data_IF_094488943485
#
_entry.id   IF_094488943485
#
_cell.length_a   1.000
_cell.length_b   1.000
_cell.length_c   1.000
_cell.angle_alpha   90.00
_cell.angle_beta   90.00
_cell.angle_gamma   90.00
#
_symmetry.space_group_name_H-M   'P 1'
#
loop_
_entity.id
_entity.type
_entity.pdbx_description
1 polymer ?
#
# COMPACT_ATOMS: atom_id res chain seq x y z
N UNK A 1 10.66 -20.84 -24.59
CA UNK A 1 11.09 -20.88 -23.89
C UNK A 1 9.93 -21.53 -22.68
N UNK A 2 10.34 -22.54 -21.69
CA UNK A 2 9.89 -23.42 -20.49
C UNK A 2 9.74 -22.49 -19.38
N UNK A 3 7.97 -22.29 -19.22
CA UNK A 3 8.23 -21.11 -17.98
C UNK A 3 7.86 -22.53 -16.77
N UNK A 4 9.19 -22.41 -16.18
CA UNK A 4 9.14 -23.02 -15.04
C UNK A 4 8.36 -22.47 -13.50
N UNK A 5 7.17 -21.81 -13.72
CA UNK A 5 6.23 -21.22 -12.97
C UNK A 5 5.21 -22.29 -13.15
N UNK A 6 4.65 -22.89 -14.30
CA UNK A 6 3.46 -23.72 -14.66
C UNK A 6 4.37 -24.64 -14.06
N UNK A 7 5.39 -25.62 -13.99
CA UNK A 7 5.56 -26.58 -13.19
C UNK A 7 5.59 -27.05 -11.22
N UNK A 8 5.71 -25.66 -10.69
CA UNK A 8 5.51 -25.30 -9.19
C UNK A 8 4.00 -25.67 -9.10
N UNK A 9 3.67 -27.04 -8.09
CA UNK A 9 2.37 -26.96 -7.60
C UNK A 9 1.47 -25.96 -6.94
N UNK A 10 0.65 -25.80 -7.81
CA UNK A 10 -0.30 -24.56 -7.20
C UNK A 10 -0.57 -24.25 -5.58
N UNK A 11 -0.59 -25.37 -4.76
CA UNK A 11 -0.19 -25.00 -3.85
C UNK A 11 0.63 -24.67 -2.67
N UNK A 12 1.54 -24.66 -3.21
CA UNK A 12 3.01 -24.17 -2.79
C UNK A 12 3.45 -22.55 -3.20
N UNK A 13 2.11 -22.31 -4.42
CA UNK A 13 2.62 -20.78 -4.75
C UNK A 13 1.51 -19.74 -3.64
N UNK A 14 1.52 -18.65 -3.28
CA UNK A 14 0.73 -17.69 -2.27
C UNK A 14 -0.24 -17.18 -2.88
N UNK A 15 -1.77 -17.60 -2.86
CA UNK A 15 -2.94 -16.89 -3.45
C UNK A 15 -3.06 -15.95 -2.62
N UNK A 16 -3.45 -15.01 -3.61
CA UNK A 16 -4.69 -13.56 -3.04
C UNK A 16 -6.15 -13.50 -3.83
N UNK A 17 -6.97 -13.41 -2.71
CA UNK A 17 -7.78 -12.83 -3.19
C UNK A 17 -8.06 -12.33 -4.58
N UNK A 18 -9.23 -12.62 -5.51
CA UNK A 18 -8.99 -12.13 -6.92
C UNK A 18 -10.33 -11.52 -7.15
N UNK A 19 -10.01 -10.51 -7.68
CA UNK A 19 -11.06 -9.09 -8.21
C UNK A 19 -11.11 -8.91 -9.52
N UNK A 20 -11.64 -8.42 -10.17
CA UNK A 20 -11.99 -7.18 -11.74
C UNK A 20 -10.98 -6.42 -11.98
N UNK A 21 -10.54 -6.00 -10.98
CA UNK A 21 -10.39 -4.46 -10.91
C UNK A 21 -8.55 -4.24 -10.98
N UNK A 22 -7.38 -4.87 -9.91
CA UNK A 22 -5.85 -5.08 -9.86
C UNK A 22 -5.96 -6.41 -9.63
N UNK A 23 -4.53 -7.14 -9.95
CA UNK A 23 -3.46 -8.24 -9.69
C UNK A 23 -3.12 -7.52 -8.35
N UNK A 24 -3.94 -8.58 -7.51
CA UNK A 24 -3.01 -8.78 -6.04
C UNK A 24 -1.34 -9.24 -5.90
N UNK A 25 -0.20 -8.75 -5.31
CA UNK A 25 -0.25 -7.13 -4.40
C UNK A 25 0.41 -6.30 -5.43
N UNK A 26 -0.30 -4.72 -5.43
CA UNK A 26 -0.19 -4.21 -6.63
C UNK A 26 0.96 -2.94 -6.12
N UNK A 27 1.30 -2.34 -6.76
CA UNK A 27 2.21 -0.77 -6.44
C UNK A 27 1.52 0.20 -7.18
N UNK A 28 1.46 1.56 -6.57
CA UNK A 28 0.51 2.68 -6.72
C UNK A 28 1.29 3.95 -6.48
N UNK A 29 1.29 4.50 -7.18
CA UNK A 29 1.39 5.94 -6.86
C UNK A 29 0.47 6.97 -7.52
N UNK A 30 -0.21 7.63 -6.66
CA UNK A 30 -0.97 8.84 -6.69
C UNK A 30 -0.52 10.00 -6.17
N UNK A 31 -0.69 10.81 -7.57
CA UNK A 31 -0.12 12.26 -7.54
C UNK A 31 -0.91 13.45 -8.26
N UNK A 32 -1.37 14.38 -7.32
CA UNK A 32 -1.66 15.46 -7.47
C UNK A 32 -1.56 16.64 -6.42
N UNK A 33 -2.34 18.18 -7.19
CA UNK A 33 -1.90 19.08 -6.25
C UNK A 33 -3.05 18.98 -5.10
N UNK A 34 -3.22 19.34 -4.27
CA UNK A 34 -4.11 19.83 -2.94
C UNK A 34 -5.26 19.66 -3.45
N UNK A 35 -6.35 18.88 -2.74
CA UNK A 35 -7.93 19.46 -3.10
C UNK A 35 -8.15 18.91 -3.88
N UNK A 36 -7.57 17.75 -4.81
CA UNK A 36 -7.93 17.41 -6.05
C UNK A 36 -8.69 16.15 -6.22
N UNK A 37 -8.71 15.81 -4.95
CA UNK A 37 -9.75 14.22 -4.52
C UNK A 37 -8.26 12.98 -4.38
N UNK A 38 -7.29 13.05 -4.03
CA UNK A 38 -6.04 11.79 -4.03
C UNK A 38 -6.29 11.21 -2.74
N UNK A 39 -7.11 11.42 -1.28
CA UNK A 39 -7.13 10.58 -0.95
C UNK A 39 -8.72 9.73 -0.54
N UNK A 40 -9.69 10.72 -1.54
CA UNK A 40 -11.09 9.80 -1.53
C UNK A 40 -10.91 9.20 -3.06
N UNK A 41 -9.93 8.70 -4.03
CA UNK A 41 -9.41 8.08 -4.84
C UNK A 41 -8.51 6.75 -4.38
N UNK A 42 -8.30 6.95 -2.93
CA UNK A 42 -7.66 5.83 -2.31
C UNK A 42 -9.32 5.04 -1.66
N UNK A 43 -9.78 6.37 -1.05
CA UNK A 43 -10.91 5.25 -0.47
C UNK A 43 -12.11 4.82 -2.00
N UNK A 44 -12.35 5.44 -2.64
CA UNK A 44 -12.87 4.24 -3.94
C UNK A 44 -12.17 3.19 -4.08
N UNK A 45 -10.76 3.13 -4.19
CA UNK A 45 -9.71 2.18 -4.66
C UNK A 45 -10.10 0.64 -3.38
N UNK A 46 -9.77 0.94 -2.12
CA UNK A 46 -10.55 0.37 -1.19
C UNK A 46 -11.79 -0.40 -1.20
N UNK A 47 -13.06 0.56 -1.19
CA UNK A 47 -14.26 -0.07 -1.41
C UNK A 47 -14.10 -0.85 -2.58
N UNK A 48 -13.78 -0.48 -3.84
CA UNK A 48 -13.48 -1.52 -4.97
C UNK A 48 -13.08 -2.87 -5.02
N UNK A 49 -12.10 -2.94 -3.66
CA UNK A 49 -10.97 -4.01 -3.55
C UNK A 49 -12.00 -4.35 -2.09
N UNK A 50 -12.83 -3.99 -1.32
CA UNK A 50 -13.40 -4.93 -0.23
C UNK A 50 -13.68 -6.05 -0.28
N UNK A 51 -12.80 -6.03 1.16
CA UNK A 51 -12.66 -8.05 1.29
C UNK A 51 -11.55 -8.61 0.35
N UNK A 52 -10.58 -7.99 0.15
CA UNK A 52 -9.46 -8.02 -0.71
C UNK A 52 -7.72 -8.11 0.23
N UNK A 53 -8.28 -7.41 1.63
CA UNK A 53 -7.36 -7.44 2.29
C UNK A 53 -7.95 -7.39 3.46
N UNK A 54 -7.04 -8.14 4.37
CA UNK A 54 -6.92 -8.64 5.86
C UNK A 54 -6.50 -7.71 6.68
N UNK A 55 -6.02 -6.66 6.85
CA UNK A 55 -5.09 -5.34 7.11
C UNK A 55 -5.35 -4.52 6.37
N UNK A 56 -5.81 -2.82 6.59
CA UNK A 56 -5.21 -1.96 6.25
C UNK A 56 -4.30 -1.18 6.70
N UNK A 57 -3.13 -0.63 6.64
CA UNK A 57 -2.11 -0.20 7.54
C UNK A 57 -2.02 1.49 6.59
N UNK A 58 -2.54 2.63 7.62
CA UNK A 58 -2.20 3.75 7.32
C UNK A 58 -1.21 5.23 7.33
N UNK A 59 -0.36 5.42 7.13
CA UNK A 59 1.29 6.16 7.24
C UNK A 59 0.95 7.28 6.96
N UNK A 60 0.70 8.41 7.71
CA UNK A 60 -0.22 9.45 7.43
C UNK A 60 1.38 11.12 8.69
N UNK A 61 1.09 11.83 8.44
CA UNK A 61 1.73 12.84 9.15
C UNK A 61 0.74 13.65 10.24
N UNK A 62 -0.56 13.34 9.86
CA UNK A 62 -1.81 13.97 11.08
C UNK A 62 -2.89 13.38 10.44
N UNK A 63 -3.47 12.60 11.41
CA UNK A 63 -4.68 11.95 10.95
C UNK A 63 -5.62 12.76 10.40
N UNK A 64 -6.77 12.39 9.63
CA UNK A 64 -7.74 13.00 8.97
C UNK A 64 -9.03 12.22 9.16
N UNK A 65 -10.32 13.07 9.08
CA UNK A 65 -11.59 12.62 9.31
C UNK A 65 -11.94 11.56 8.43
N UNK A 66 -11.50 11.33 7.38
CA UNK A 66 -11.68 10.54 6.25
C UNK A 66 -11.43 8.74 6.47
N UNK A 67 -9.87 9.00 7.04
CA UNK A 67 -9.46 7.73 8.45
C UNK A 67 -10.15 7.48 8.93
N UNK A 68 -10.63 7.81 9.64
CA UNK A 68 -11.51 7.86 11.01
C UNK A 68 -12.49 6.95 10.52
N UNK A 69 -13.16 7.89 9.61
CA UNK A 69 -14.58 7.12 8.70
C UNK A 69 -14.43 5.70 8.28
N UNK A 70 -12.98 5.59 7.48
CA UNK A 70 -12.44 4.36 6.91
C UNK A 70 -12.30 3.23 8.04
N UNK A 71 -12.28 3.57 9.14
CA UNK A 71 -11.61 2.76 10.70
C UNK A 71 -13.22 2.18 11.14
N UNK A 72 -14.73 3.45 10.93
CA UNK A 72 -15.91 3.14 11.46
C UNK A 72 -16.07 2.28 10.44
N UNK A 73 -15.79 2.16 9.24
CA UNK A 73 -16.92 1.31 8.50
C UNK A 73 -15.98 0.04 8.00
N UNK A 74 -14.86 -0.44 8.11
CA UNK A 74 -14.16 -1.19 7.67
C UNK A 74 -13.27 -1.58 9.05
N UNK A 75 -13.88 -3.20 9.21
CA UNK A 75 -12.66 -3.52 10.83
C UNK A 75 -10.80 -4.06 9.90
N UNK A 76 -10.07 -4.09 10.89
CA UNK A 76 -9.17 -4.00 10.72
C UNK A 76 -8.12 -2.74 9.99
N UNK A 77 -8.07 -1.80 10.51
CA UNK A 77 -7.55 -0.57 9.74
C UNK A 77 -6.82 0.12 10.71
N UNK A 78 -5.76 0.67 10.59
CA UNK A 78 -4.62 1.02 11.41
C UNK A 78 -4.18 2.13 10.44
N UNK A 79 -4.51 3.36 11.49
CA UNK A 79 -3.62 4.59 11.05
C UNK A 79 -2.45 4.72 12.05
N UNK A 80 -1.29 5.38 12.17
CA UNK A 80 0.02 5.16 12.33
C UNK A 80 0.40 6.38 11.82
N UNK A 81 0.16 7.53 12.72
CA UNK A 81 0.43 9.17 12.40
C UNK A 81 2.08 9.58 13.08
N UNK A 82 2.41 10.95 12.79
CA UNK A 82 3.78 11.33 13.23
C UNK A 82 4.63 10.81 12.25
N UNK A 83 4.32 10.71 10.85
CA UNK A 83 5.11 10.15 9.89
C UNK A 83 5.98 8.87 10.37
N UNK A 84 5.39 8.04 11.24
CA UNK A 84 6.11 7.01 11.59
C UNK A 84 5.90 5.55 10.24
N UNK A 85 6.52 4.54 10.09
CA UNK A 85 6.44 3.43 9.48
C UNK A 85 6.72 2.42 9.88
N UNK A 86 5.86 1.20 9.88
CA UNK A 86 5.88 -0.13 10.79
C UNK A 86 7.12 -0.40 10.32
N UNK A 87 7.88 -1.43 10.56
CA UNK A 87 8.33 -2.93 9.90
C UNK A 87 8.02 -3.80 9.29
N UNK A 88 8.08 -4.00 8.49
CA UNK A 88 7.24 -5.07 7.57
C UNK A 88 7.18 -6.78 8.46
N UNK A 89 8.37 -7.05 8.93
CA UNK A 89 8.37 -8.21 10.13
C UNK A 89 7.47 -7.78 11.16
N UNK A 90 6.59 -6.88 11.70
CA UNK A 90 5.59 -7.12 12.30
C UNK A 90 4.06 -7.78 12.42
N UNK A 91 4.32 -8.15 10.41
CA UNK A 91 3.22 -8.42 10.23
C UNK A 91 3.26 -10.13 9.14
N UNK A 92 2.48 -10.48 9.14
CA UNK A 92 2.41 -12.05 8.65
C UNK A 92 2.91 -11.95 7.13
N UNK A 93 3.20 -12.50 6.72
CA UNK A 93 3.65 -13.05 5.37
C UNK A 93 2.74 -13.82 4.00
N UNK A 94 1.50 -14.03 4.84
CA UNK A 94 0.78 -15.13 4.34
C UNK A 94 -0.44 -14.53 3.85
N UNK A 95 -1.13 -13.01 4.53
CA UNK A 95 -2.48 -12.25 3.91
C UNK A 95 -2.33 -11.33 3.16
N UNK A 96 -3.41 -11.26 2.32
CA UNK A 96 -3.16 -9.68 1.58
C UNK A 96 -3.57 -8.71 2.43
N UNK A 97 -2.52 -7.60 2.61
CA UNK A 97 -2.90 -6.38 3.06
C UNK A 97 -2.29 -4.95 2.09
N UNK A 98 -2.98 -4.11 3.06
CA UNK A 98 -2.61 -2.87 1.80
C UNK A 98 -1.67 -1.78 3.07
N UNK A 99 -0.80 -0.82 2.26
CA UNK A 99 0.07 -0.28 3.33
C UNK A 99 -0.14 0.98 2.42
N UNK A 100 -0.65 2.23 2.93
CA UNK A 100 -0.96 3.77 2.34
C UNK A 100 -0.03 4.48 2.75
N UNK A 101 0.83 5.31 2.37
CA UNK A 101 1.54 6.34 2.59
C UNK A 101 1.51 7.82 2.00
N UNK A 102 0.66 8.08 3.30
CA UNK A 102 -0.08 9.74 2.83
C UNK A 102 0.96 10.51 3.24
N UNK A 103 1.46 11.93 1.76
CA UNK A 103 1.96 12.89 2.09
C UNK A 103 3.48 12.69 2.92
N UNK A 104 3.97 11.50 3.00
CA UNK A 104 5.20 11.33 3.52
C UNK A 104 6.20 11.99 3.01
N UNK A 105 6.33 12.76 1.92
CA UNK A 105 7.48 13.09 1.29
C UNK A 105 8.48 14.19 1.50
N UNK A 106 8.31 14.55 2.69
CA UNK A 106 9.25 15.78 3.14
C UNK A 106 9.88 14.88 4.59
N UNK A 107 9.54 13.57 4.91
CA UNK A 107 10.33 12.93 6.11
C UNK A 107 11.29 12.52 5.88
N UNK A 108 12.26 12.71 6.84
CA UNK A 108 13.76 12.07 6.88
C UNK A 108 14.19 10.76 6.31
N UNK A 109 15.16 10.98 5.69
CA UNK A 109 15.52 9.67 4.92
C UNK A 109 15.39 8.09 5.47
N UNK A 110 15.64 8.22 6.18
CA UNK A 110 15.56 6.96 7.24
C UNK A 110 13.72 6.44 7.13
N UNK A 111 13.20 7.54 6.95
CA UNK A 111 11.43 6.83 6.63
C UNK A 111 11.21 7.00 5.61
N UNK A 112 11.77 7.41 4.49
CA UNK A 112 11.57 7.58 3.20
C UNK A 112 12.62 6.16 2.89
N UNK A 113 13.43 5.79 3.33
CA UNK A 113 14.40 4.68 3.16
C UNK A 113 13.32 2.81 3.67
N UNK A 114 12.78 3.05 4.32
CA UNK A 114 11.67 2.28 5.16
C UNK A 114 10.04 2.12 4.32
N UNK A 115 9.93 3.32 3.51
CA UNK A 115 9.05 3.35 2.29
C UNK A 115 9.73 2.67 1.22
N UNK A 116 11.04 2.87 0.56
CA UNK A 116 11.49 2.11 -0.14
C UNK A 116 11.77 0.61 -0.44
N UNK A 117 11.61 0.26 0.78
CA UNK A 117 11.91 -1.26 1.41
C UNK A 117 10.62 -1.83 0.55
N UNK A 118 9.26 -1.38 1.35
CA UNK A 118 7.88 -1.43 0.67
C UNK A 118 7.76 -1.75 -0.32
N UNK A 119 8.71 -0.80 -1.36
CA UNK A 119 8.06 -0.86 -2.81
C UNK A 119 8.61 -1.75 -3.41
N UNK A 120 10.37 -2.32 -2.60
CA UNK A 120 11.02 -3.35 -3.57
C UNK A 120 10.27 -4.50 -2.90
N UNK A 121 10.39 -5.10 -1.78
CA UNK A 121 10.37 -6.23 -1.05
C UNK A 121 8.74 -6.59 -0.41
N UNK A 122 7.93 -5.66 -0.22
CA UNK A 122 6.27 -5.89 -0.15
C UNK A 122 5.87 -6.56 -0.58
N UNK A 123 5.50 -6.84 -2.23
CA UNK A 123 4.78 -8.07 -2.59
C UNK A 123 5.08 -9.34 -2.26
N UNK A 124 6.41 -9.89 -1.94
CA UNK A 124 6.63 -11.15 -1.24
C UNK A 124 5.97 -11.57 -0.36
N UNK A 125 5.82 -10.64 0.85
CA UNK A 125 5.53 -9.85 2.10
C UNK A 125 3.51 -10.54 1.86
N UNK A 126 2.97 -9.96 0.81
CA UNK A 126 1.40 -10.14 0.57
C UNK A 126 1.19 -8.73 1.09
N UNK A 127 2.31 -7.33 0.39
CA UNK A 127 2.07 -6.19 0.81
C UNK A 127 1.27 -5.48 -0.76
N UNK A 128 0.03 -5.01 -0.81
CA UNK A 128 -0.05 -3.70 -1.55
C UNK A 128 0.45 -2.72 -1.08
N UNK A 129 1.05 -1.61 -2.17
CA UNK A 129 1.44 -0.42 -1.29
C UNK A 129 0.91 0.52 -2.40
N UNK A 130 0.73 1.84 -1.72
CA UNK A 130 -0.08 3.12 -2.43
C UNK A 130 1.08 4.17 -1.78
N UNK A 131 1.19 4.86 -2.15
CA UNK A 131 2.12 6.62 -2.47
C UNK A 131 1.33 7.42 -2.67
N UNK A 132 0.76 7.87 -2.05
CA UNK A 132 -0.15 9.63 -2.16
C UNK A 132 1.10 10.69 -2.02
N UNK A 133 0.68 11.87 -2.94
CA UNK A 133 1.83 12.95 -2.92
C UNK A 133 1.50 14.02 -3.92
N UNK A 134 1.59 15.25 -3.87
CA UNK A 134 0.89 16.24 -4.17
C UNK A 134 1.76 16.55 -5.36
N UNK A 135 3.03 15.37 -5.77
CA UNK A 135 3.86 15.95 -6.83
C UNK A 135 4.74 14.69 -7.17
N UNK A 136 4.21 14.03 -8.58
CA UNK A 136 5.21 12.91 -8.94
C UNK A 136 6.20 13.11 -8.79
N UNK A 137 6.98 14.00 -9.39
CA UNK A 137 8.66 14.50 -9.48
C UNK A 137 8.92 14.51 -8.51
N UNK A 138 8.15 14.71 -6.97
CA UNK A 138 8.75 14.66 -5.83
C UNK A 138 8.50 13.41 -5.06
N UNK A 139 7.93 12.34 -5.61
CA UNK A 139 8.17 11.26 -4.86
C UNK A 139 9.44 10.63 -5.38
N UNK A 140 10.32 9.61 -4.34
CA UNK A 140 11.13 9.10 -4.15
C UNK A 140 11.83 8.25 -5.86
N UNK A 141 12.75 8.57 -6.36
CA UNK A 141 13.00 8.24 -7.87
C UNK A 141 12.67 6.22 -7.58
N UNK A 142 13.24 5.39 -6.32
CA UNK A 142 13.19 4.40 -5.91
C UNK A 142 11.72 3.63 -6.33
N UNK A 143 10.65 4.20 -5.67
CA UNK A 143 9.83 4.33 -5.43
C UNK A 143 8.66 4.34 -6.67
N UNK A 144 8.54 5.65 -7.61
CA UNK A 144 8.30 5.69 -9.01
C UNK A 144 8.78 4.90 -10.33
N UNK A 145 9.67 3.87 -9.61
CA UNK A 145 10.60 2.75 -10.88
C UNK A 145 9.60 1.56 -10.36
N UNK A 146 9.20 1.80 -9.03
CA UNK A 146 8.66 0.38 -8.53
C UNK A 146 6.71 0.25 -8.88
N UNK A 147 6.39 1.17 -8.46
CA UNK A 147 5.07 1.27 -8.61
C UNK A 147 4.52 1.74 -10.06
#
# INVERSE_FOLDING_TARGET
MLNFYQSIPKSKLKKYPKNEHFGLPFRMCIASPSGSGKSNTVLYIIALLSKCFTKIVICTKTNETLYDHLKDTIDNVEVIEEGMVPAMGEYDSETSKLVIFDDLVLEPKKTQAQIGQYFIRGRKKGWSMIYISQSYFGIPKTIRMNS
#
